data_IF_656248964322
#
_entry.id   IF_656248964322
#
_cell.length_a   1.000
_cell.length_b   1.000
_cell.length_c   1.000
_cell.angle_alpha   90.00
_cell.angle_beta   90.00
_cell.angle_gamma   90.00
#
_symmetry.space_group_name_H-M   'P 1'
#
loop_
_entity.id
_entity.type
_entity.pdbx_description
1 polymer ?
#
# COMPACT_ATOMS: atom_id res chain seq x y z
N UNK A 1 -3.61 -61.37 -55.24
CA UNK A 1 -2.46 -61.29 -54.37
C UNK A 1 -2.05 -59.83 -54.50
N UNK A 2 -1.98 -58.98 -55.92
CA UNK A 2 -0.93 -57.71 -55.75
C UNK A 2 -2.32 -56.89 -56.18
N UNK A 3 -3.59 -57.39 -56.34
CA UNK A 3 -4.60 -56.20 -55.55
C UNK A 3 -4.92 -55.91 -54.46
N UNK A 4 -4.34 -56.65 -53.70
CA UNK A 4 -4.96 -56.10 -52.27
C UNK A 4 -3.56 -55.64 -51.35
N UNK A 5 -3.08 -56.03 -51.58
CA UNK A 5 -1.46 -55.01 -50.75
C UNK A 5 -2.00 -53.50 -51.61
N UNK A 6 -1.99 -53.32 -52.95
CA UNK A 6 -1.89 -51.75 -53.35
C UNK A 6 -3.33 -51.08 -52.40
N UNK A 7 -4.39 -52.04 -52.01
CA UNK A 7 -5.34 -51.36 -51.46
C UNK A 7 -5.16 -50.95 -49.77
N UNK A 8 -4.61 -51.79 -49.38
CA UNK A 8 -3.87 -51.63 -47.92
C UNK A 8 -3.09 -50.26 -48.07
N UNK A 9 -1.93 -50.45 -48.60
CA UNK A 9 -1.05 -49.39 -49.10
C UNK A 9 -1.47 -47.73 -49.52
N UNK A 10 -2.32 -48.17 -49.83
CA UNK A 10 -3.27 -46.33 -50.36
C UNK A 10 -3.93 -45.92 -48.70
N UNK A 11 -4.70 -47.04 -48.70
CA UNK A 11 -4.94 -46.66 -47.05
C UNK A 11 -4.39 -46.03 -45.85
N UNK A 12 -3.15 -46.50 -45.72
CA UNK A 12 -1.89 -46.29 -44.87
C UNK A 12 -1.17 -44.85 -45.33
N UNK A 13 -1.85 -44.68 -46.98
CA UNK A 13 -0.76 -42.93 -47.36
C UNK A 13 -1.84 -41.84 -46.77
N UNK A 14 -3.16 -42.77 -47.17
CA UNK A 14 -4.31 -41.83 -46.72
C UNK A 14 -4.64 -41.11 -45.42
N UNK A 15 -4.04 -42.21 -44.78
CA UNK A 15 -4.32 -41.82 -43.26
C UNK A 15 -3.36 -41.17 -42.48
N UNK A 16 -1.99 -40.40 -43.50
CA UNK A 16 -1.31 -39.74 -42.69
C UNK A 16 -0.94 -38.68 -43.33
N UNK A 17 -2.23 -37.78 -43.37
CA UNK A 17 -2.68 -36.18 -43.91
C UNK A 17 -3.26 -35.29 -43.45
N UNK A 18 -3.52 -35.43 -41.76
CA UNK A 18 -4.45 -35.13 -40.69
C UNK A 18 -3.33 -34.60 -39.73
N UNK A 19 -2.23 -34.48 -40.15
CA UNK A 19 -1.62 -33.56 -38.97
C UNK A 19 -2.08 -32.25 -39.32
N UNK A 20 -2.98 -31.96 -38.40
CA UNK A 20 -3.37 -30.57 -38.06
C UNK A 20 -1.98 -29.85 -37.44
N UNK A 21 -1.61 -29.22 -38.98
CA UNK A 21 -0.80 -27.99 -38.91
C UNK A 21 -0.98 -26.79 -37.48
N UNK A 22 -0.49 -26.98 -36.83
CA UNK A 22 -0.62 -25.92 -35.59
C UNK A 22 -0.55 -24.66 -36.21
N UNK A 23 -1.86 -23.54 -36.18
CA UNK A 23 -2.17 -22.45 -36.36
C UNK A 23 -0.59 -21.64 -35.84
N UNK A 24 0.03 -20.85 -36.62
CA UNK A 24 0.85 -20.19 -36.33
C UNK A 24 0.14 -19.06 -34.99
N UNK A 25 0.64 -19.05 -33.76
CA UNK A 25 -0.03 -18.51 -32.25
C UNK A 25 -0.81 -16.88 -33.49
N UNK A 26 -2.13 -16.67 -33.11
CA UNK A 26 -2.30 -14.92 -33.70
C UNK A 26 -1.65 -14.41 -33.08
N UNK A 27 -1.21 -13.07 -33.99
CA UNK A 27 -0.29 -12.31 -34.13
C UNK A 27 -0.76 -11.19 -32.81
N UNK A 28 -0.63 -10.76 -31.78
CA UNK A 28 -1.34 -9.86 -31.31
C UNK A 28 -1.50 -8.03 -32.22
N UNK A 29 -2.51 -7.88 -32.00
CA UNK A 29 -2.94 -6.69 -32.59
C UNK A 29 -2.45 -5.34 -32.88
N UNK A 30 -2.06 -4.63 -33.25
CA UNK A 30 -1.34 -3.15 -33.30
C UNK A 30 -2.24 -2.28 -32.45
N UNK A 31 -3.26 -2.45 -32.35
CA UNK A 31 -4.41 -1.71 -31.35
C UNK A 31 -5.42 -2.32 -30.88
N UNK A 32 -5.67 -2.45 -29.61
CA UNK A 32 -6.95 -3.13 -28.69
C UNK A 32 -7.69 -2.55 -28.74
N UNK A 33 -8.79 -3.33 -28.86
CA UNK A 33 -10.56 -3.20 -29.16
C UNK A 33 -11.02 -3.56 -27.66
N UNK A 34 -11.19 -2.89 -26.68
CA UNK A 34 -11.74 -3.52 -25.45
C UNK A 34 -13.05 -3.80 -25.25
N UNK A 35 -13.59 -3.18 -26.13
CA UNK A 35 -14.95 -3.14 -25.77
C UNK A 35 -15.79 -4.99 -26.77
N UNK A 36 -14.52 -5.48 -27.42
CA UNK A 36 -14.48 -6.87 -28.00
C UNK A 36 -13.73 -8.11 -26.92
N UNK A 37 -13.64 -7.41 -25.83
CA UNK A 37 -12.91 -8.33 -24.91
C UNK A 37 -13.81 -9.04 -24.22
N UNK A 38 -13.66 -10.74 -24.20
CA UNK A 38 -14.61 -11.54 -23.15
C UNK A 38 -14.36 -10.63 -21.88
N UNK A 39 -15.79 -10.84 -21.00
CA UNK A 39 -15.88 -10.96 -19.45
C UNK A 39 -16.23 -12.17 -18.75
N UNK A 40 -15.14 -12.79 -18.73
CA UNK A 40 -15.61 -14.41 -18.71
C UNK A 40 -15.33 -14.28 -16.56
N UNK A 41 -15.97 -15.21 -15.91
CA UNK A 41 -16.43 -15.02 -14.85
C UNK A 41 -15.20 -15.80 -13.88
N UNK A 42 -14.23 -15.25 -13.36
CA UNK A 42 -12.87 -15.66 -13.22
C UNK A 42 -12.78 -16.27 -11.63
N UNK A 43 -12.85 -17.16 -11.05
CA UNK A 43 -12.87 -18.00 -9.54
C UNK A 43 -11.55 -17.55 -9.17
N UNK A 44 -10.30 -17.42 -10.06
CA UNK A 44 -8.74 -17.28 -9.50
C UNK A 44 -8.22 -15.97 -9.58
N UNK A 45 -8.75 -14.93 -9.88
CA UNK A 45 -8.59 -13.33 -10.45
C UNK A 45 -8.66 -13.20 -12.40
N UNK A 46 -7.94 -11.99 -12.38
CA UNK A 46 -7.96 -11.74 -13.85
C UNK A 46 -6.67 -11.88 -14.18
N UNK A 47 -6.12 -12.18 -15.31
CA UNK A 47 -4.87 -11.78 -15.13
C UNK A 47 -5.06 -11.38 -17.23
N UNK A 48 -3.83 -10.33 -17.55
CA UNK A 48 -3.70 -10.04 -19.32
C UNK A 48 -3.78 -10.98 -19.98
N UNK A 49 -4.55 -11.29 -20.96
CA UNK A 49 -4.26 -11.89 -22.08
C UNK A 49 -2.64 -12.03 -22.86
N UNK A 50 -2.30 -12.69 -23.87
CA UNK A 50 -1.00 -12.79 -24.00
C UNK A 50 -0.30 -11.47 -25.27
N UNK A 51 -1.54 -10.72 -25.24
CA UNK A 51 -1.28 -9.34 -26.02
C UNK A 51 -1.48 -8.00 -25.25
N UNK A 52 -1.31 -8.35 -24.01
CA UNK A 52 -2.19 -8.23 -22.91
C UNK A 52 -3.31 -6.58 -23.29
N UNK A 53 -4.05 -7.31 -23.85
CA UNK A 53 -5.66 -6.25 -24.81
C UNK A 53 -6.40 -6.54 -23.60
N UNK A 54 -6.72 -8.08 -23.77
CA UNK A 54 -8.35 -8.89 -22.62
C UNK A 54 -7.66 -9.00 -21.35
N UNK A 55 -8.57 -8.99 -20.35
CA UNK A 55 -8.66 -9.48 -18.97
C UNK A 55 -9.17 -11.27 -19.45
N UNK A 56 -7.95 -12.13 -19.03
CA UNK A 56 -8.46 -13.76 -19.43
C UNK A 56 -8.78 -14.05 -17.99
N UNK A 57 -9.09 -15.40 -17.44
CA UNK A 57 -9.20 -16.02 -16.26
C UNK A 57 -7.60 -16.30 -15.99
N UNK A 58 -7.29 -15.97 -14.78
CA UNK A 58 -5.64 -16.45 -14.19
C UNK A 58 -5.97 -17.97 -13.83
N UNK A 59 -4.51 -18.42 -13.95
CA UNK A 59 -4.21 -20.45 -13.21
C UNK A 59 -4.73 -20.23 -12.03
N UNK A 60 -5.49 -21.05 -11.65
CA UNK A 60 -6.11 -21.39 -10.74
C UNK A 60 -5.26 -22.55 -9.75
N UNK A 61 -5.41 -23.14 -8.62
CA UNK A 61 -4.41 -24.12 -8.05
C UNK A 61 -4.01 -25.09 -8.80
N UNK A 62 -3.09 -26.07 -8.82
CA UNK A 62 -3.12 -26.99 -9.58
C UNK A 62 -2.75 -26.54 -11.17
N UNK A 63 -3.30 -25.64 -11.44
CA UNK A 63 -3.02 -25.45 -13.22
C UNK A 63 -1.51 -25.19 -14.02
N UNK A 64 -1.02 -25.61 -14.42
CA UNK A 64 0.55 -24.84 -15.24
C UNK A 64 0.62 -24.01 -15.40
N UNK A 65 1.68 -23.80 -15.10
CA UNK A 65 2.23 -22.49 -15.22
C UNK A 65 4.25 -22.26 -15.07
N UNK A 66 4.59 -21.36 -15.99
CA UNK A 66 6.05 -21.17 -16.25
C UNK A 66 6.27 -21.62 -17.30
N UNK A 67 5.48 -21.91 -18.41
CA UNK A 67 5.76 -22.16 -20.18
C UNK A 67 5.34 -20.51 -20.67
N UNK A 68 5.83 -20.47 -21.50
CA UNK A 68 5.93 -19.02 -22.62
C UNK A 68 4.25 -19.06 -22.72
N UNK A 69 3.19 -20.47 -23.26
CA UNK A 69 2.10 -20.34 -23.79
C UNK A 69 1.24 -20.34 -22.33
N UNK A 70 1.77 -20.50 -20.98
CA UNK A 70 1.00 -20.44 -20.04
C UNK A 70 0.59 -19.33 -19.03
N UNK A 71 -1.00 -19.00 -18.72
CA UNK A 71 -1.08 -17.97 -18.14
C UNK A 71 -0.11 -17.53 -16.54
N UNK A 72 -0.65 -16.65 -16.06
CA UNK A 72 0.21 -16.26 -14.97
C UNK A 72 -0.90 -17.08 -13.82
N UNK A 73 -0.59 -17.32 -12.65
CA UNK A 73 -0.96 -17.46 -11.64
C UNK A 73 -2.06 -16.67 -11.22
N UNK A 74 -3.29 -17.04 -10.47
CA UNK A 74 -3.88 -16.04 -9.72
C UNK A 74 -3.46 -15.79 -8.12
N UNK A 75 -4.31 -14.14 -8.14
CA UNK A 75 -4.28 -13.60 -6.31
C UNK A 75 -3.78 -14.44 -5.89
N UNK A 76 -2.53 -14.81 -4.62
CA UNK A 76 -2.34 -15.61 -3.70
C UNK A 76 -1.44 -16.79 -4.29
N UNK A 77 -1.53 -16.93 -5.45
CA UNK A 77 -0.75 -18.36 -6.22
C UNK A 77 0.75 -17.91 -6.77
N UNK A 78 1.41 -18.70 -6.34
CA UNK A 78 3.09 -18.35 -6.86
C UNK A 78 3.45 -19.92 -8.06
N UNK A 79 4.17 -19.62 -9.13
CA UNK A 79 4.27 -20.66 -10.43
C UNK A 79 5.37 -21.25 -9.14
N UNK A 80 4.88 -22.80 -9.20
CA UNK A 80 6.17 -23.75 -8.65
C UNK A 80 6.66 -25.13 -9.39
N UNK A 81 7.94 -24.89 -9.58
CA UNK A 81 8.35 -25.96 -10.12
C UNK A 81 9.17 -27.47 -9.19
N UNK A 82 7.94 -28.68 -9.78
CA UNK A 82 8.51 -29.97 -9.08
C UNK A 82 9.66 -29.94 -9.23
N UNK A 83 10.66 -30.45 -7.96
CA UNK A 83 12.37 -30.74 -8.66
C UNK A 83 13.16 -29.57 -8.75
N UNK A 84 12.68 -28.73 -8.66
CA UNK A 84 14.01 -27.36 -8.66
C UNK A 84 14.70 -27.02 -10.32
N UNK A 85 13.65 -27.39 -11.22
CA UNK A 85 14.44 -27.71 -12.71
C UNK A 85 13.50 -26.29 -12.95
N UNK A 86 14.01 -24.88 -13.43
CA UNK A 86 13.46 -23.80 -13.86
C UNK A 86 12.91 -24.09 -15.34
N UNK A 87 13.55 -25.40 -15.65
CA UNK A 87 12.40 -25.85 -17.35
C UNK A 87 11.08 -26.72 -17.24
N UNK A 88 11.24 -27.34 -15.95
CA UNK A 88 10.29 -27.99 -15.91
C UNK A 88 8.65 -27.52 -15.87
N UNK A 89 7.61 -28.01 -15.89
CA UNK A 89 6.64 -27.55 -16.00
C UNK A 89 6.17 -27.11 -14.36
N UNK A 90 5.62 -26.19 -14.24
CA UNK A 90 5.43 -25.61 -12.98
C UNK A 90 3.71 -25.71 -12.95
N UNK A 91 3.65 -25.27 -12.09
CA UNK A 91 2.03 -25.85 -10.81
C UNK A 91 2.04 -24.51 -10.59
N UNK A 92 0.75 -23.86 -10.12
CA UNK A 92 0.38 -23.02 -9.37
C UNK A 92 0.12 -23.68 -7.92
N UNK A 93 0.30 -22.29 -7.25
CA UNK A 93 0.73 -23.49 -5.83
C UNK A 93 0.31 -22.16 -5.04
N UNK A 94 -0.46 -22.20 -4.01
CA UNK A 94 -0.83 -21.00 -3.04
C UNK A 94 0.41 -20.79 -2.17
N UNK A 95 0.73 -19.62 -2.02
CA UNK A 95 2.25 -19.11 -0.67
C UNK A 95 2.13 -19.57 0.27
N UNK A 96 0.39 -20.04 0.83
CA UNK A 96 0.51 -20.21 2.39
C UNK A 96 -0.60 -21.46 2.05
N UNK A 97 0.21 -22.75 2.61
CA UNK A 97 -0.54 -23.74 2.63
C UNK A 97 -1.21 -24.39 3.76
N UNK A 98 -1.65 -23.50 5.04
CA UNK A 98 -2.31 -23.83 6.10
C UNK A 98 -3.43 -23.83 6.09
N UNK A 99 -4.17 -24.97 6.44
CA UNK A 99 -5.60 -25.29 6.35
C UNK A 99 -6.57 -24.02 6.72
N UNK A 100 -7.29 -23.58 6.41
CA UNK A 100 -8.34 -22.51 6.93
C UNK A 100 -9.56 -22.91 6.84
N UNK A 101 -10.81 -21.96 7.68
CA UNK A 101 -11.78 -22.26 8.05
C UNK A 101 -12.78 -20.89 7.40
N UNK A 102 -13.84 -21.33 6.11
CA UNK A 102 -15.09 -20.25 5.78
C UNK A 102 -15.73 -20.11 7.19
N UNK A 103 -16.57 -18.91 6.57
CA UNK A 103 -17.64 -18.41 7.55
C UNK A 103 -19.12 -18.99 7.01
N UNK A 104 -18.61 -20.26 6.07
CA UNK A 104 -19.47 -20.86 5.60
C UNK A 104 -19.26 -22.49 6.21
N UNK A 105 -18.61 -22.49 7.26
CA UNK A 105 -18.42 -23.67 8.09
C UNK A 105 -17.57 -24.81 7.73
N UNK A 106 -17.20 -24.74 6.36
CA UNK A 106 -16.16 -25.72 5.39
C UNK A 106 -14.85 -24.76 5.70
N UNK A 107 -13.94 -26.81 5.72
CA UNK A 107 -12.67 -26.13 5.84
C UNK A 107 -11.62 -26.09 4.48
N UNK A 108 -11.42 -25.33 4.46
CA UNK A 108 -10.46 -25.19 2.82
C UNK A 108 -8.83 -25.69 3.22
N UNK A 109 -8.39 -26.12 2.21
CA UNK A 109 -7.28 -26.50 1.92
C UNK A 109 -6.08 -25.13 2.05
N UNK A 110 -6.55 -24.26 1.69
CA UNK A 110 -5.62 -23.02 2.59
C UNK A 110 -6.55 -21.94 1.74
N UNK A 111 -5.50 -20.40 2.29
CA UNK A 111 -6.51 -19.32 1.89
C UNK A 111 -6.79 -19.26 0.43
N UNK A 112 -6.20 -19.79 -0.33
CA UNK A 112 -6.27 -19.36 -1.43
C UNK A 112 -7.30 -20.00 -2.49
N UNK A 113 -7.79 -21.32 -2.03
CA UNK A 113 -8.79 -22.02 -2.20
C UNK A 113 -10.29 -21.12 -1.78
N UNK A 114 -10.16 -20.72 -0.26
CA UNK A 114 -11.20 -20.08 0.45
C UNK A 114 -11.70 -18.73 -0.10
N UNK A 115 -10.61 -18.12 -0.77
CA UNK A 115 -10.68 -16.88 -1.95
C UNK A 115 -11.41 -17.07 -3.30
N UNK A 116 -11.02 -18.31 -4.04
CA UNK A 116 -11.61 -18.70 -5.05
C UNK A 116 -13.24 -19.07 -4.94
N UNK A 117 -13.41 -19.62 -4.06
CA UNK A 117 -14.79 -20.09 -3.78
C UNK A 117 -15.64 -18.56 -3.12
N UNK A 118 -15.18 -17.72 -2.44
CA UNK A 118 -15.49 -16.22 -2.31
C UNK A 118 -15.85 -15.41 -3.16
N UNK A 119 -15.08 -15.61 -4.46
CA UNK A 119 -15.13 -14.94 -5.51
C UNK A 119 -15.95 -15.29 -6.73
N UNK A 120 -16.44 -16.75 -6.49
CA UNK A 120 -17.52 -17.29 -7.34
C UNK A 120 -18.68 -16.95 -6.51
N UNK A 121 -18.79 -17.43 -5.29
CA UNK A 121 -20.09 -16.75 -4.80
C UNK A 121 -20.58 -15.25 -5.11
N UNK A 122 -19.34 -14.77 -4.71
CA UNK A 122 -20.10 -13.03 -5.04
C UNK A 122 -20.62 -12.76 -6.84
N UNK A 123 -19.59 -13.83 -7.18
CA UNK A 123 -20.07 -13.62 -8.76
C UNK A 123 -21.68 -14.12 -9.10
N UNK A 124 -22.26 -15.15 -8.08
CA UNK A 124 -23.45 -15.61 -8.16
C UNK A 124 -24.09 -14.91 -7.40
N UNK A 125 -23.88 -13.67 -7.07
CA UNK A 125 -25.11 -12.66 -6.23
C UNK A 125 -24.86 -13.69 -5.06
N UNK A 126 -23.99 -14.44 -4.44
CA UNK A 126 -24.00 -14.75 -3.02
C UNK A 126 -23.43 -13.80 -1.93
N UNK A 127 -23.53 -14.05 -1.06
CA UNK A 127 -22.39 -13.60 -0.03
C UNK A 127 -21.06 -14.10 0.13
N UNK A 128 -19.97 -13.42 0.21
CA UNK A 128 -18.44 -13.61 0.31
C UNK A 128 -18.52 -15.03 1.26
N UNK A 129 -17.80 -15.39 0.89
CA UNK A 129 -16.73 -16.81 2.22
C UNK A 129 -15.94 -16.10 2.54
N UNK A 130 -15.56 -15.90 3.85
CA UNK A 130 -14.53 -15.16 4.36
C UNK A 130 -13.83 -15.94 5.48
N UNK A 131 -12.39 -15.68 5.99
CA UNK A 131 -11.77 -16.68 6.56
C UNK A 131 -12.14 -16.35 8.01
N UNK A 132 -12.64 -17.73 8.70
CA UNK A 132 -13.30 -17.21 10.34
C UNK A 132 -11.47 -17.27 10.87
N UNK A 133 -11.18 -18.45 10.84
CA UNK A 133 -9.87 -18.79 11.51
C UNK A 133 -8.95 -19.35 10.38
N UNK A 134 -7.58 -19.71 11.09
CA UNK A 134 -6.13 -20.39 10.70
C UNK A 134 -6.55 -21.86 11.15
N UNK A 135 -6.61 -22.60 10.28
CA UNK A 135 -6.64 -24.57 10.29
C UNK A 135 -7.90 -24.58 9.94
N UNK A 136 -8.43 -25.71 10.65
CA UNK A 136 -9.61 -26.83 10.06
C UNK A 136 -10.69 -25.71 10.92
N UNK A 137 -11.72 -26.77 10.23
CA UNK A 137 -13.34 -26.00 10.88
C UNK A 137 -13.21 -27.06 11.81
N UNK A 138 -13.23 -26.96 13.25
CA UNK A 138 -13.96 -28.10 14.05
C UNK A 138 -15.09 -28.79 13.67
N UNK A 139 -14.97 -29.38 13.63
CA UNK A 139 -16.02 -30.54 13.48
C UNK A 139 -16.73 -30.96 15.04
N UNK A 140 -18.07 -30.65 15.12
CA UNK A 140 -18.65 -30.01 15.99
C UNK A 140 -18.93 -28.83 16.82
N UNK A 141 -17.83 -27.95 16.52
CA UNK A 141 -18.15 -26.50 16.68
C UNK A 141 -18.14 -25.90 15.25
N UNK A 142 -19.37 -25.95 14.86
CA UNK A 142 -19.92 -24.91 14.39
C UNK A 142 -18.96 -23.25 14.82
N UNK A 143 -18.72 -22.68 13.84
CA UNK A 143 -17.83 -21.00 14.02
C UNK A 143 -18.86 -20.69 15.50
N UNK A 144 -18.32 -20.47 16.59
CA UNK A 144 -19.14 -20.94 17.86
C UNK A 144 -20.91 -19.55 17.55
N UNK A 145 -20.85 -18.58 16.96
CA UNK A 145 -21.72 -18.67 16.42
C UNK A 145 -21.73 -17.47 15.10
N UNK A 146 -21.81 -17.83 13.92
CA UNK A 146 -22.25 -17.03 12.65
C UNK A 146 -23.11 -15.92 12.33
N UNK A 147 -24.17 -15.81 13.34
CA UNK A 147 -25.20 -14.86 14.23
C UNK A 147 -24.86 -14.34 15.25
N UNK A 148 -24.00 -14.32 16.13
CA UNK A 148 -23.79 -14.03 17.14
C UNK A 148 -23.09 -12.47 16.19
N UNK A 149 -24.26 -11.32 16.99
CA UNK A 149 -24.11 -10.06 16.89
C UNK A 149 -22.52 -9.84 16.86
N UNK A 150 -21.99 -10.28 18.00
CA UNK A 150 -20.17 -10.11 17.84
C UNK A 150 -19.08 -9.79 17.01
N UNK A 151 -19.07 -11.02 16.07
CA UNK A 151 -18.80 -11.12 15.05
C UNK A 151 -18.79 -10.85 14.13
N UNK A 152 -20.55 -10.28 13.80
CA UNK A 152 -21.13 -9.47 12.55
C UNK A 152 -21.23 -7.67 13.15
N UNK A 153 -21.05 -7.41 14.06
CA UNK A 153 -21.18 -5.62 14.05
C UNK A 153 -19.55 -5.20 14.85
N UNK A 154 -18.91 -6.06 15.23
CA UNK A 154 -17.64 -5.61 15.70
C UNK A 154 -16.71 -4.95 14.24
N UNK A 155 -16.90 -3.98 13.72
CA UNK A 155 -16.27 -3.77 12.93
C UNK A 155 -15.11 -2.70 13.64
N UNK A 156 -15.72 -1.78 14.65
CA UNK A 156 -14.76 -0.81 15.13
C UNK A 156 -12.81 -2.14 15.59
N UNK A 157 -13.46 -2.70 16.06
CA UNK A 157 -12.34 -4.27 16.16
C UNK A 157 -11.31 -4.15 15.04
N UNK A 158 -12.14 -4.73 14.09
CA UNK A 158 -11.52 -5.07 12.94
C UNK A 158 -10.56 -3.89 12.56
N UNK A 159 -11.45 -2.58 12.42
CA UNK A 159 -10.23 -1.56 12.12
C UNK A 159 -9.08 -1.42 12.97
N UNK A 160 -9.04 -1.24 14.18
CA UNK A 160 -8.15 -1.38 15.16
C UNK A 160 -6.95 -2.15 14.86
N UNK A 161 -7.29 -3.96 14.89
CA UNK A 161 -7.06 -4.79 14.50
C UNK A 161 -5.84 -4.33 13.33
N UNK A 162 -6.21 -3.78 11.92
CA UNK A 162 -5.63 -3.50 10.59
C UNK A 162 -4.73 -2.23 10.73
N UNK A 163 -5.40 -1.22 11.91
CA UNK A 163 -3.79 0.08 11.82
C UNK A 163 -3.12 -0.18 13.12
N UNK A 164 -3.73 -0.97 14.05
CA UNK A 164 -2.23 -0.75 15.29
C UNK A 164 -1.47 -1.08 14.92
N UNK A 165 -0.77 -2.28 14.15
CA UNK A 165 0.91 -1.89 13.51
C UNK A 165 1.25 -1.28 13.10
N UNK A 166 0.70 0.10 12.64
CA UNK A 166 1.57 1.27 12.20
C UNK A 166 1.47 2.66 13.13
N UNK A 167 0.77 2.21 14.08
CA UNK A 167 0.80 3.40 15.42
C UNK A 167 1.99 3.06 16.35
N UNK A 168 2.71 4.43 16.78
CA UNK A 168 4.00 4.28 17.39
C UNK A 168 3.60 5.33 18.29
N UNK A 169 4.35 4.42 19.87
CA UNK A 169 4.53 5.59 20.87
C UNK A 169 5.88 6.86 20.50
N UNK A 170 5.59 8.10 21.03
CA UNK A 170 6.82 9.01 20.74
C UNK A 170 6.69 9.22 22.60
N UNK A 171 8.41 9.49 22.38
CA UNK A 171 8.52 9.92 23.96
C UNK A 171 10.26 11.03 23.74
N UNK A 172 9.77 11.99 23.89
CA UNK A 172 10.82 13.36 24.03
C UNK A 172 11.39 13.20 25.77
N UNK A 173 12.74 13.16 25.81
CA UNK A 173 13.39 12.93 26.90
C UNK A 173 15.11 13.68 26.87
N UNK A 174 14.77 14.37 28.03
CA UNK A 174 16.32 15.14 28.55
C UNK A 174 17.16 14.45 29.11
N UNK A 175 18.40 14.15 28.55
CA UNK A 175 19.59 13.30 28.91
C UNK A 175 20.24 14.17 30.28
N UNK A 176 19.93 13.85 31.58
CA UNK A 176 21.00 15.29 32.09
C UNK A 176 22.40 14.63 32.32
N UNK A 177 23.11 15.36 31.53
CA UNK A 177 24.59 15.48 31.87
C UNK A 177 25.36 14.68 33.27
N UNK A 178 25.08 15.22 33.87
CA UNK A 178 25.83 14.76 34.96
C UNK A 178 25.66 13.51 35.83
N UNK A 179 23.76 13.18 35.84
CA UNK A 179 23.47 11.73 36.16
C UNK A 179 23.09 10.94 35.58
N UNK A 180 23.00 11.17 34.16
CA UNK A 180 23.02 10.17 33.18
C UNK A 180 21.37 9.49 32.96
N UNK A 181 20.40 9.98 33.76
CA UNK A 181 18.81 9.69 33.89
C UNK A 181 18.24 10.54 32.70
N UNK A 182 17.36 9.79 32.22
CA UNK A 182 16.36 10.20 31.13
C UNK A 182 15.46 10.67 31.98
N UNK A 183 14.70 12.37 31.53
CA UNK A 183 13.57 12.71 32.42
C UNK A 183 12.73 13.11 31.47
N UNK A 184 11.34 12.24 31.31
CA UNK A 184 10.82 12.84 30.08
C UNK A 184 10.12 13.88 30.21
N UNK A 185 10.44 15.08 28.96
CA UNK A 185 9.46 16.02 28.72
C UNK A 185 8.43 15.84 28.10
N UNK A 186 7.70 15.27 27.07
CA UNK A 186 6.75 14.77 26.41
C UNK A 186 6.51 13.80 25.77
N UNK A 187 5.01 13.37 25.59
CA UNK A 187 4.73 11.89 25.39
C UNK A 187 3.57 11.94 24.57
N UNK A 188 3.55 11.29 23.79
CA UNK A 188 2.16 10.86 22.54
C UNK A 188 2.17 9.62 21.78
N UNK A 189 1.83 9.94 20.68
CA UNK A 189 1.39 9.25 19.38
C UNK A 189 2.11 9.33 18.30
N UNK A 190 1.79 8.63 17.05
CA UNK A 190 2.30 8.85 15.89
C UNK A 190 1.65 8.03 15.08
N UNK A 191 1.72 7.59 13.41
CA UNK A 191 1.77 6.40 12.73
C UNK A 191 2.39 6.57 11.45
N UNK A 192 3.16 5.74 11.04
CA UNK A 192 3.56 5.41 10.22
C UNK A 192 2.82 5.65 8.61
N UNK A 193 3.56 6.63 7.53
CA UNK A 193 2.55 6.96 6.25
C UNK A 193 3.50 6.72 5.62
N UNK A 194 4.45 6.43 4.92
CA UNK A 194 5.14 5.85 3.34
C UNK A 194 6.10 4.84 4.30
N UNK A 195 6.04 3.56 3.16
CA UNK A 195 6.83 2.87 2.31
C UNK A 195 8.45 3.22 2.99
N UNK A 196 8.98 4.53 2.73
CA UNK A 196 10.09 4.92 3.14
C UNK A 196 10.34 5.12 4.80
N UNK A 197 8.91 5.03 5.51
CA UNK A 197 8.59 4.74 6.72
C UNK A 197 8.58 6.22 7.63
N UNK A 198 8.04 7.34 6.81
CA UNK A 198 8.08 8.63 7.13
C UNK A 198 7.03 8.57 8.24
N UNK A 199 6.75 9.08 9.84
CA UNK A 199 5.85 8.91 10.79
C UNK A 199 5.74 10.66 10.88
N UNK A 200 4.25 10.25 10.99
CA UNK A 200 3.44 11.69 11.51
C UNK A 200 3.12 11.72 12.32
N UNK A 201 2.85 12.79 13.13
CA UNK A 201 2.73 13.00 14.79
C UNK A 201 2.29 14.61 14.81
N UNK A 202 2.00 15.29 15.73
CA UNK A 202 1.46 16.73 15.64
C UNK A 202 2.83 17.60 16.30
N UNK A 203 3.24 18.62 16.63
CA UNK A 203 4.36 19.81 16.50
C UNK A 203 5.02 19.46 17.95
N UNK A 204 3.93 19.86 18.69
CA UNK A 204 3.60 19.75 20.03
C UNK A 204 4.06 18.54 20.91
N UNK A 205 3.99 16.96 20.11
CA UNK A 205 4.62 15.72 20.97
C UNK A 205 6.13 15.72 20.87
N UNK A 206 6.68 16.83 19.87
CA UNK A 206 8.30 16.45 19.57
C UNK A 206 8.94 17.70 19.92
N UNK A 207 8.32 18.65 20.59
CA UNK A 207 8.74 19.96 21.27
C UNK A 207 8.51 20.26 22.41
N UNK A 208 9.56 20.47 23.32
CA UNK A 208 9.08 21.07 24.14
C UNK A 208 9.63 22.61 24.38
N UNK A 209 8.83 23.50 25.53
CA UNK A 209 8.77 24.86 25.75
C UNK A 209 9.84 25.20 27.29
N UNK A 210 10.18 24.19 27.53
CA UNK A 210 10.66 23.96 29.40
C UNK A 210 12.72 24.30 27.91
N UNK A 211 12.97 25.68 28.68
CA UNK A 211 14.99 25.77 28.44
C UNK A 211 15.50 25.24 29.54
N UNK A 212 15.60 23.78 29.49
CA UNK A 212 16.08 22.77 30.17
C UNK A 212 17.53 22.48 29.19
N UNK A 213 18.69 22.87 30.27
CA UNK A 213 20.28 22.84 29.76
C UNK A 213 20.35 21.08 29.65
N UNK A 214 20.40 20.65 28.58
CA UNK A 214 20.76 19.30 27.89
C UNK A 214 20.23 18.77 26.46
N UNK A 215 20.80 17.55 26.05
CA UNK A 215 20.59 17.36 24.31
C UNK A 215 18.93 16.24 25.11
N UNK A 216 18.67 16.99 24.30
CA UNK A 216 16.85 15.92 24.08
C UNK A 216 16.83 15.25 23.11
N UNK A 217 16.22 14.34 23.61
CA UNK A 217 16.49 12.68 22.47
C UNK A 217 14.81 12.48 22.30
N UNK A 218 14.78 11.91 20.98
CA UNK A 218 13.31 11.82 20.69
C UNK A 218 13.74 9.99 20.65
N UNK A 219 12.67 9.11 21.14
CA UNK A 219 12.47 7.74 20.72
C UNK A 219 10.78 7.49 20.31
N UNK A 220 10.88 6.71 19.19
CA UNK A 220 9.84 6.18 19.10
C UNK A 220 9.81 4.43 19.42
N UNK A 221 8.64 3.65 19.71
CA UNK A 221 8.69 2.63 20.11
C UNK A 221 7.31 1.76 19.75
N UNK A 222 7.57 1.21 18.63
CA UNK A 222 6.44 0.63 17.77
C UNK A 222 5.45 -0.99 18.59
N UNK A 223 4.44 -0.74 17.81
CA UNK A 223 3.44 -2.19 18.52
C UNK A 223 4.19 -3.13 19.10
N UNK A 224 5.11 -3.37 18.56
CA UNK A 224 6.34 -4.27 18.80
C UNK A 224 6.74 -4.86 20.07
N UNK A 225 7.28 -3.26 20.66
CA UNK A 225 7.65 -3.24 21.60
C UNK A 225 9.13 -2.28 21.34
N UNK A 226 9.71 -2.62 19.82
CA UNK A 226 10.89 -1.99 19.55
C UNK A 226 10.86 -0.85 19.68
N UNK A 227 12.00 -0.16 20.04
CA UNK A 227 12.72 1.23 20.41
C UNK A 227 13.64 1.69 19.90
N UNK A 228 13.66 2.91 19.14
CA UNK A 228 14.46 3.41 18.22
C UNK A 228 14.77 5.28 18.37
N UNK A 229 16.01 5.31 18.64
CA UNK A 229 16.06 7.12 18.42
C UNK A 229 15.76 7.70 17.16
N UNK A 230 15.32 8.49 16.96
CA UNK A 230 14.26 9.34 15.85
C UNK A 230 15.28 10.82 15.88
N UNK A 231 15.34 11.55 14.63
CA UNK A 231 15.33 12.81 14.23
C UNK A 231 13.87 13.43 13.79
N UNK A 232 13.53 14.26 14.02
CA UNK A 232 12.16 15.19 13.60
C UNK A 232 13.09 15.88 12.10
N UNK A 233 12.34 15.82 11.16
CA UNK A 233 12.89 15.33 9.42
C UNK A 233 12.46 17.52 9.50
N UNK A 234 11.26 17.43 9.91
CA UNK A 234 10.46 18.57 9.08
C UNK A 234 9.39 19.06 10.76
N UNK A 235 8.84 20.14 10.85
CA UNK A 235 8.13 20.93 11.96
C UNK A 235 7.45 21.91 11.22
N UNK A 236 6.10 22.21 11.11
CA UNK A 236 5.10 23.00 10.90
C UNK A 236 4.47 23.13 12.74
N UNK A 237 4.85 24.52 13.24
CA UNK A 237 4.40 24.99 14.48
C UNK A 237 2.94 25.57 14.18
N UNK A 238 2.72 26.24 12.91
CA UNK A 238 1.47 26.88 12.98
C UNK A 238 0.24 25.85 12.63
N UNK A 239 0.73 24.76 12.22
CA UNK A 239 -0.24 23.65 11.51
C UNK A 239 -0.23 22.75 12.80
N UNK A 240 0.43 22.56 13.64
CA UNK A 240 0.97 21.20 15.09
C UNK A 240 1.25 20.54 14.13
N UNK A 241 2.31 19.71 13.15
CA UNK A 241 2.03 18.99 12.50
C UNK A 241 4.08 18.82 12.28
N UNK A 242 4.44 17.58 12.37
CA UNK A 242 5.86 17.09 12.61
C UNK A 242 5.77 15.85 11.69
N UNK A 243 6.85 15.46 11.36
CA UNK A 243 7.16 14.14 10.25
C UNK A 243 9.07 14.06 11.13
N UNK A 244 8.85 13.01 11.47
CA UNK A 244 9.86 11.83 11.61
C UNK A 244 10.40 11.03 10.59
N UNK A 245 11.66 10.09 10.60
CA UNK A 245 12.29 9.36 9.22
C UNK A 245 12.60 8.03 10.09
N UNK A 246 11.92 6.71 9.65
CA UNK A 246 12.41 5.40 9.82
C UNK A 246 11.74 4.42 8.78
N UNK A 247 12.02 3.84 8.01
CA UNK A 247 11.49 2.56 7.15
C UNK A 247 10.80 1.87 8.09
N UNK A 248 9.42 1.54 8.04
CA UNK A 248 8.26 -0.10 8.91
C UNK A 248 7.15 -0.29 7.99
N UNK A 249 6.17 -0.56 8.71
CA UNK A 249 4.76 -1.23 7.75
C UNK A 249 4.26 0.50 8.34
N UNK A 250 3.30 0.69 6.98
CA UNK A 250 2.27 2.35 7.12
C UNK A 250 1.13 2.32 6.76
N UNK A 251 0.52 3.36 6.78
CA UNK A 251 -1.05 3.78 6.79
C UNK A 251 -1.06 4.31 5.53
N UNK A 252 -2.05 4.17 4.73
CA UNK A 252 -1.92 5.47 4.07
C UNK A 252 -3.09 6.52 4.30
N UNK A 253 -3.17 7.93 3.65
CA UNK A 253 -4.01 8.89 3.46
C UNK A 253 -5.38 8.74 3.22
N UNK A 254 -6.35 9.03 3.93
CA UNK A 254 -7.61 9.37 3.06
C UNK A 254 -7.55 10.80 3.01
N UNK A 255 -8.82 10.99 1.90
CA UNK A 255 -9.66 12.29 1.47
C UNK A 255 -10.10 12.93 2.43
N UNK A 256 -9.84 14.06 3.36
CA UNK A 256 -10.64 14.49 4.68
C UNK A 256 -11.72 15.20 4.12
N UNK A 257 -11.79 15.85 2.88
CA UNK A 257 -12.54 16.85 2.24
C UNK A 257 -13.68 15.94 1.74
N UNK A 258 -13.74 14.35 1.35
CA UNK A 258 -15.27 13.57 1.31
C UNK A 258 -16.09 12.94 2.81
N UNK A 259 -15.35 13.57 3.81
CA UNK A 259 -16.08 13.04 5.28
C UNK A 259 -17.54 13.77 5.31
N UNK A 260 -18.19 12.58 5.91
CA UNK A 260 -19.82 13.05 5.75
C UNK A 260 -20.26 13.31 7.86
N UNK A 261 -20.63 13.86 7.62
CA UNK A 261 -20.75 14.11 9.21
C UNK A 261 -21.95 12.99 9.63
N UNK A 262 -21.46 12.11 10.42
CA UNK A 262 -21.97 11.14 11.01
C UNK A 262 -21.46 10.02 10.80
N UNK A 263 -20.19 9.92 10.29
CA UNK A 263 -19.23 8.83 9.67
C UNK A 263 -18.04 8.33 11.09
N UNK A 264 -18.32 7.25 11.13
CA UNK A 264 -17.85 6.25 12.12
C UNK A 264 -16.36 6.55 12.33
N UNK A 265 -15.57 6.72 13.34
CA UNK A 265 -14.12 6.64 13.11
C UNK A 265 -13.37 6.52 14.34
N UNK A 266 -12.30 6.30 14.63
CA UNK A 266 -11.85 5.47 14.99
C UNK A 266 -10.19 6.39 15.30
N UNK A 267 -10.59 6.98 16.69
CA UNK A 267 -8.62 7.63 17.39
C UNK A 267 -8.07 6.79 17.71
N UNK A 268 -7.05 6.68 17.89
CA UNK A 268 -5.86 5.31 17.93
C UNK A 268 -4.84 5.98 18.81
N UNK A 269 -4.18 5.45 19.86
CA UNK A 269 -2.77 5.73 20.35
C UNK A 269 -2.25 4.64 20.48
N UNK A 270 -0.78 5.17 20.99
CA UNK A 270 0.01 4.29 21.07
C UNK A 270 -0.23 3.02 22.33
N UNK A 271 -0.31 1.69 22.55
CA UNK A 271 -0.50 1.07 23.71
C UNK A 271 0.60 1.32 24.86
N UNK A 272 1.82 1.76 24.66
CA UNK A 272 2.92 1.80 25.47
C UNK A 272 2.54 3.59 26.18
N UNK A 273 1.92 4.13 25.75
CA UNK A 273 1.17 5.12 26.42
C UNK A 273 0.54 4.67 27.66
N UNK A 274 0.56 5.31 28.88
CA UNK A 274 -0.29 4.99 30.01
C UNK A 274 -1.35 4.65 30.10
N UNK A 275 -2.25 4.47 29.21
CA UNK A 275 -3.34 4.46 28.21
C UNK A 275 -3.45 3.83 26.83
N UNK A 276 -3.88 2.26 26.95
CA UNK A 276 -4.06 1.82 25.78
C UNK A 276 -5.30 2.78 24.95
N UNK A 277 -5.07 3.46 24.43
CA UNK A 277 -6.47 4.44 23.86
C UNK A 277 -6.53 4.61 22.72
N UNK A 278 -8.03 3.16 22.31
CA UNK A 278 -8.69 3.59 21.15
C UNK A 278 -9.53 4.05 21.59
N UNK A 279 -10.06 4.99 21.23
CA UNK A 279 -11.34 5.58 21.33
C UNK A 279 -12.57 5.55 19.85
N UNK A 280 -13.71 5.44 19.94
CA UNK A 280 -14.41 5.93 18.54
C UNK A 280 -15.17 6.82 18.94
N UNK A 281 -16.16 7.11 18.18
CA UNK A 281 -17.33 8.38 17.54
C UNK A 281 -17.35 8.81 16.30
N UNK A 282 -17.97 9.39 16.21
CA UNK A 282 -18.50 10.10 14.69
C UNK A 282 -17.76 11.22 14.53
N UNK A 283 -17.64 11.67 13.22
CA UNK A 283 -17.60 13.15 12.79
C UNK A 283 -19.13 14.40 13.00
N UNK A 284 -18.34 14.78 14.02
CA UNK A 284 -19.54 15.88 13.80
C UNK A 284 -19.98 16.81 12.73
N UNK A 285 -18.12 17.27 12.19
CA UNK A 285 -18.35 18.33 11.26
C UNK A 285 -16.96 18.03 10.57
N UNK A 286 -17.03 17.83 9.87
CA UNK A 286 -16.06 17.87 8.84
C UNK A 286 -14.92 19.19 8.14
N UNK A 287 -15.19 20.39 8.78
CA UNK A 287 -14.64 21.60 8.53
C UNK A 287 -14.92 22.46 9.76
N UNK A 288 -14.55 22.59 10.60
CA UNK A 288 -14.58 23.34 11.55
C UNK A 288 -13.56 24.71 11.31
N UNK A 289 -13.81 25.87 11.19
CA UNK A 289 -13.25 27.10 11.18
C UNK A 289 -12.42 27.27 12.98
N UNK A 290 -10.86 27.52 12.86
CA UNK A 290 -10.46 27.46 14.27
C UNK A 290 -10.60 28.78 14.88
N UNK A 291 -11.15 30.04 14.00
CA UNK A 291 -11.21 31.33 14.64
C UNK A 291 -13.13 31.21 15.38
N UNK A 292 -13.79 30.00 15.59
CA UNK A 292 -14.69 29.59 16.01
C UNK A 292 -14.18 29.11 17.26
N UNK A 293 -13.28 28.51 17.64
CA UNK A 293 -12.51 27.96 18.54
C UNK A 293 -11.67 28.70 19.55
N UNK A 294 -11.94 30.00 19.00
CA UNK A 294 -10.83 30.87 19.79
C UNK A 294 -9.52 30.75 19.61
N UNK A 295 -9.30 30.00 18.46
CA UNK A 295 -7.77 30.45 18.39
C UNK A 295 -7.64 31.71 17.21
N UNK A 296 -7.01 32.61 17.87
CA UNK A 296 -6.67 33.61 16.90
C UNK A 296 -5.82 33.92 16.37
N UNK A 297 -5.23 32.36 15.32
CA UNK A 297 -4.12 32.56 14.78
C UNK A 297 -4.19 31.69 13.66
N UNK A 298 -5.24 30.87 13.99
CA UNK A 298 -5.63 29.72 12.53
C UNK A 298 -6.43 30.08 11.53
N UNK A 299 -6.18 30.06 10.54
CA UNK A 299 -6.69 30.03 8.96
C UNK A 299 -7.03 28.39 8.87
N UNK A 300 -7.14 27.55 9.53
CA UNK A 300 -7.05 26.29 9.43
C UNK A 300 -8.53 25.78 10.08
N UNK A 301 -8.90 25.26 9.33
CA UNK A 301 -10.49 23.99 9.27
C UNK A 301 -9.80 23.09 10.48
N UNK A 302 -10.71 22.10 11.10
CA UNK A 302 -10.50 21.16 11.62
C UNK A 302 -11.47 20.17 11.71
N UNK A 303 -11.06 18.74 11.84
CA UNK A 303 -12.30 17.50 11.84
C UNK A 303 -12.53 17.75 13.38
N UNK A 304 -14.05 17.98 13.40
CA UNK A 304 -14.61 17.45 14.97
C UNK A 304 -15.22 16.34 15.26
N UNK A 305 -15.11 15.94 16.41
CA UNK A 305 -15.35 14.38 16.75
C UNK A 305 -15.81 14.51 17.99
N UNK A 306 -16.72 13.95 18.52
CA UNK A 306 -16.84 13.00 19.59
C UNK A 306 -16.22 11.92 20.18
N UNK A 307 -14.92 11.53 18.90
CA UNK A 307 -14.47 10.28 19.75
C UNK A 307 -13.32 10.95 21.08
N UNK A 308 -13.04 10.32 21.97
CA UNK A 308 -12.15 11.16 23.09
C UNK A 308 -11.14 11.06 22.44
N UNK A 309 -10.29 12.44 22.56
CA UNK A 309 -8.78 12.70 22.44
C UNK A 309 -8.21 12.78 23.82
N UNK A 310 -7.17 12.19 23.76
CA UNK A 310 -6.55 12.44 25.65
C UNK A 310 -4.61 12.18 24.78
N UNK A 311 -4.15 12.56 26.20
CA UNK A 311 -2.85 12.49 25.74
C UNK A 311 -1.78 10.94 25.16
N UNK A 312 -2.91 10.01 25.59
CA UNK A 312 -2.60 9.08 24.93
C UNK A 312 -2.48 8.62 23.29
N UNK A 313 -3.46 9.53 23.16
CA UNK A 313 -4.03 8.79 21.28
C UNK A 313 -3.56 10.41 20.66
N UNK A 314 -3.15 11.35 21.50
CA UNK A 314 -2.65 12.72 21.00
C UNK A 314 -1.67 12.68 19.95
N UNK A 315 -1.14 13.21 19.09
CA UNK A 315 -0.07 12.93 17.89
C UNK A 315 -0.83 11.49 16.95
N UNK A 316 -1.34 10.36 17.18
CA UNK A 316 -2.24 9.27 16.95
C UNK A 316 -2.58 9.84 15.86
N UNK A 317 -3.25 8.75 14.67
CA UNK A 317 -4.74 9.01 13.43
C UNK A 317 -5.52 8.62 14.02
N UNK A 318 -6.66 9.98 13.46
CA UNK A 318 -7.98 9.57 13.39
C UNK A 318 -8.20 8.63 11.94
N UNK A 319 -9.03 7.88 11.87
CA UNK A 319 -9.11 7.15 10.88
C UNK A 319 -10.79 6.80 10.72
N UNK A 320 -10.97 6.30 9.61
CA UNK A 320 -12.27 5.81 8.87
C UNK A 320 -12.42 4.39 8.86
N UNK A 321 -13.78 3.64 8.59
CA UNK A 321 -14.12 2.58 8.86
C UNK A 321 -13.02 1.53 7.44
N UNK A 322 -12.75 2.35 6.71
CA UNK A 322 -11.85 1.67 5.20
C UNK A 322 -10.28 1.53 6.32
N UNK A 323 -9.71 2.17 7.49
CA UNK A 323 -8.71 2.30 7.92
C UNK A 323 -7.77 3.38 7.29
N UNK A 324 -8.12 4.21 6.50
CA UNK A 324 -7.61 5.46 6.10
C UNK A 324 -7.38 6.39 7.23
N UNK A 325 -6.36 7.19 7.10
CA UNK A 325 -5.82 8.21 8.23
C UNK A 325 -6.69 9.16 7.49
N UNK A 326 -7.82 9.76 8.12
CA UNK A 326 -8.54 11.14 7.49
C UNK A 326 -8.45 12.33 8.61
N UNK A 327 -7.41 12.34 9.63
CA UNK A 327 -6.59 12.96 10.34
C UNK A 327 -6.12 12.86 11.55
N UNK A 328 -4.87 14.01 12.39
CA UNK A 328 -4.28 13.89 13.59
C UNK A 328 -4.69 13.92 14.44
N UNK A 329 -5.20 13.33 15.57
CA UNK A 329 -6.24 14.09 16.90
C UNK A 329 -4.67 14.08 17.64
N UNK A 330 -5.36 15.94 17.75
CA UNK A 330 -4.58 16.90 18.57
C UNK A 330 -5.19 17.66 19.78
N UNK A 331 -6.21 17.83 20.06
CA UNK A 331 -6.91 18.92 21.15
C UNK A 331 -8.52 18.49 21.77
N UNK A 332 -8.79 17.95 23.01
CA UNK A 332 -9.91 17.89 23.97
C UNK A 332 -10.17 19.46 24.12
N UNK A 333 -11.59 19.89 23.88
CA UNK A 333 -11.67 21.19 24.34
C UNK A 333 -12.53 21.17 25.23
N UNK A 334 -13.62 20.00 25.32
CA UNK A 334 -14.99 19.68 26.22
C UNK A 334 -15.50 18.23 26.04
N UNK A 335 -16.12 17.57 27.15
CA UNK A 335 -16.48 16.33 26.97
C UNK A 335 -17.46 16.09 25.78
N UNK A 336 -17.25 15.50 24.53
CA UNK A 336 -17.94 14.97 23.42
C UNK A 336 -17.29 15.63 22.02
N UNK A 337 -16.41 16.60 22.45
CA UNK A 337 -15.64 17.66 21.21
C UNK A 337 -14.43 17.63 21.56
N UNK A 338 -14.42 16.84 20.31
CA UNK A 338 -12.42 16.70 19.79
C UNK A 338 -12.48 17.25 18.68
N UNK A 339 -10.88 17.58 18.26
CA UNK A 339 -10.65 18.03 17.09
C UNK A 339 -9.32 17.23 16.62
N UNK A 340 -9.36 16.89 15.19
CA UNK A 340 -8.34 16.43 15.03
C UNK A 340 -7.39 17.69 13.44
N UNK A 341 -6.29 17.31 13.35
CA UNK A 341 -6.02 18.04 11.61
C UNK A 341 -6.41 17.10 10.55
N UNK A 342 -7.08 17.85 9.65
CA UNK A 342 -7.47 16.85 7.93
C UNK A 342 -6.09 16.29 7.57
N UNK A 343 -7.02 15.13 7.39
CA UNK A 343 -5.31 14.45 6.03
C UNK A 343 -4.74 15.10 5.35
N UNK A 344 -5.76 16.22 4.62
CA UNK A 344 -5.60 17.29 3.16
C UNK A 344 -4.17 18.03 3.28
N UNK A 345 -4.54 18.35 4.56
CA UNK A 345 -3.64 19.28 5.35
C UNK A 345 -2.36 18.55 5.57
N UNK A 346 -2.03 17.25 6.33
CA UNK A 346 -0.85 16.64 6.10
C UNK A 346 -0.44 16.65 4.72
N UNK A 347 -1.01 15.80 3.82
CA UNK A 347 -0.52 16.29 2.56
C UNK A 347 0.36 17.46 1.69
N UNK A 348 -0.38 18.48 2.21
CA UNK A 348 0.03 19.78 1.52
C UNK A 348 1.56 19.86 2.51
N UNK A 349 1.48 20.00 3.67
CA UNK A 349 2.61 20.10 4.31
C UNK A 349 3.52 19.17 3.83
N UNK A 350 3.43 17.82 3.42
CA UNK A 350 4.55 17.07 2.98
C UNK A 350 4.89 17.89 1.59
N UNK A 351 4.35 17.98 0.78
CA UNK A 351 4.92 18.77 -0.66
C UNK A 351 5.42 20.18 -0.44
N UNK A 352 4.65 20.75 0.62
CA UNK A 352 5.57 21.91 0.50
C UNK A 352 6.94 21.49 1.36
N UNK A 353 7.45 21.11 1.82
CA UNK A 353 8.84 20.46 2.86
C UNK A 353 9.28 19.81 1.65
N UNK A 354 9.00 18.60 0.70
CA UNK A 354 9.78 17.79 -0.66
C UNK A 354 10.06 19.20 -1.00
N UNK A 355 8.86 20.51 -1.63
CA UNK A 355 9.66 21.45 -2.56
C UNK A 355 10.43 22.17 -1.57
N UNK A 356 10.44 22.17 -0.76
CA UNK A 356 12.11 23.29 0.42
C UNK A 356 12.81 22.71 -0.37
N UNK A 357 12.82 20.93 0.24
CA UNK A 357 14.15 20.26 -0.17
C UNK A 357 14.72 20.58 -1.65
N UNK A 358 13.68 20.32 -2.37
CA UNK A 358 14.17 20.62 -3.87
C UNK A 358 14.90 21.92 -3.83
N UNK A 359 14.07 23.10 -3.59
CA UNK A 359 14.52 24.71 -3.49
C UNK A 359 16.18 24.41 -2.99
N UNK A 360 16.44 24.03 -2.05
CA UNK A 360 17.63 24.36 -1.25
C UNK A 360 18.64 22.89 -2.26
N UNK A 361 18.66 21.74 -2.46
CA UNK A 361 18.97 21.66 -3.42
C UNK A 361 19.39 22.36 -4.85
N UNK A 362 18.77 23.12 -5.64
CA UNK A 362 18.79 23.84 -6.17
C UNK A 362 19.83 24.84 -5.51
N UNK A 363 19.66 25.33 -4.93
CA UNK A 363 20.97 26.41 -4.45
C UNK A 363 22.45 26.33 -3.97
N UNK A 364 22.46 24.93 -4.13
CA UNK A 364 23.85 23.83 -3.46
C UNK A 364 24.14 23.47 -4.74
N UNK A 365 23.15 23.30 -5.85
CA UNK A 365 24.23 23.03 -7.52
C UNK A 365 23.72 23.98 -8.49
N UNK A 366 24.24 24.66 -8.85
CA UNK A 366 23.88 25.63 -10.01
C UNK A 366 23.60 25.33 -11.59
N UNK A 367 24.35 23.69 -11.57
CA UNK A 367 23.49 22.91 -13.12
C UNK A 367 22.54 22.27 -12.76
N UNK A 368 21.44 22.65 -11.63
CA UNK A 368 20.08 21.82 -11.48
C UNK A 368 19.17 22.57 -11.87
N UNK A 369 18.62 21.82 -12.98
CA UNK A 369 17.11 22.08 -14.01
C UNK A 369 16.23 22.47 -13.52
N UNK A 370 15.77 23.69 -14.15
CA UNK A 370 14.69 24.67 -13.70
C UNK A 370 13.17 23.88 -14.49
N UNK A 371 13.09 23.29 -13.80
CA UNK A 371 11.58 22.29 -13.98
C UNK A 371 10.77 22.68 -12.78
N UNK A 372 9.24 23.11 -13.05
CA UNK A 372 8.67 23.09 -12.28
C UNK A 372 7.97 22.13 -11.49
N UNK A 373 7.91 20.64 -12.15
CA UNK A 373 7.87 19.37 -11.89
C UNK A 373 8.47 18.34 -12.40
N UNK A 374 8.79 17.12 -11.24
CA UNK A 374 9.71 16.06 -12.20
C UNK A 374 9.81 15.48 -11.07
N UNK A 375 10.56 13.70 -11.23
CA UNK A 375 11.04 12.90 -9.88
C UNK A 375 12.52 13.47 -10.29
N UNK A 376 13.18 13.39 -9.16
CA UNK A 376 14.62 13.73 -9.31
C UNK A 376 15.15 12.10 -9.15
N UNK A 377 15.95 11.94 -9.97
CA UNK A 377 17.17 10.92 -9.59
C UNK A 377 18.23 10.75 -9.24
N UNK A 378 18.18 10.43 -7.45
CA UNK A 378 19.12 10.46 -6.49
C UNK A 378 20.50 9.93 -6.54
N UNK A 379 20.04 8.79 -6.97
CA UNK A 379 21.30 7.88 -7.31
C UNK A 379 20.49 6.60 -8.28
N UNK A 380 21.70 6.11 -9.12
CA UNK A 380 21.16 4.73 -10.10
C UNK A 380 22.15 3.58 -9.48
N UNK A 381 21.28 2.48 -9.25
CA UNK A 381 22.14 1.03 -9.07
C UNK A 381 23.03 0.75 -10.13
N UNK A 382 24.17 0.20 -9.66
CA UNK A 382 25.08 -0.07 -10.80
C UNK A 382 24.45 -1.81 -11.27
N UNK A 383 24.54 -1.96 -12.67
CA UNK A 383 23.82 -2.91 -13.23
C UNK A 383 22.36 -3.15 -13.75
N UNK A 384 21.27 -2.17 -13.19
CA UNK A 384 20.14 -1.66 -13.41
C UNK A 384 19.79 -1.26 -14.50
N UNK A 385 18.61 -1.52 -15.11
CA UNK A 385 18.01 -1.24 -16.42
C UNK A 385 18.17 0.78 -16.49
N UNK A 386 17.94 0.98 -15.25
CA UNK A 386 18.22 2.39 -15.42
C UNK A 386 19.84 3.06 -15.63
N UNK A 387 20.76 2.13 -15.18
CA UNK A 387 22.73 2.33 -15.53
C UNK A 387 22.76 2.11 -17.37
N UNK A 388 22.04 0.68 -17.53
CA UNK A 388 22.12 0.59 -18.85
C UNK A 388 21.79 1.48 -20.12
N UNK A 389 20.65 1.92 -19.32
CA UNK A 389 19.90 2.82 -20.69
C UNK A 389 20.01 4.34 -20.32
N UNK A 390 21.38 4.46 -19.25
CA UNK A 390 22.22 6.21 -19.75
C UNK A 390 21.87 6.56 -18.72
N UNK A 391 20.93 6.58 -17.64
CA UNK A 391 20.46 7.10 -16.85
C UNK A 391 21.53 7.72 -15.65
N UNK A 392 21.30 9.02 -15.19
CA UNK A 392 22.83 9.24 -13.99
C UNK A 392 22.21 9.86 -13.08
N UNK A 393 22.72 9.84 -11.67
CA UNK A 393 22.48 10.86 -10.54
C UNK A 393 22.19 12.23 -11.38
N UNK A 394 21.40 13.01 -10.88
CA UNK A 394 21.40 14.50 -11.02
C UNK A 394 20.25 14.40 -12.37
N UNK A 395 19.77 13.50 -12.91
CA UNK A 395 18.88 12.94 -13.65
C UNK A 395 17.19 13.97 -13.13
N UNK A 396 16.32 14.60 -13.86
CA UNK A 396 15.05 14.94 -13.33
C UNK A 396 14.28 14.00 -14.62
N UNK A 397 13.22 13.16 -14.42
CA UNK A 397 12.20 12.54 -15.12
C UNK A 397 11.19 12.92 -14.68
N UNK A 398 11.25 13.89 -16.34
CA UNK A 398 9.57 15.06 -16.62
C UNK A 398 8.32 14.08 -17.10
N UNK A 399 8.62 13.16 -18.28
CA UNK A 399 7.67 13.15 -18.57
C UNK A 399 7.65 11.13 -18.75
N UNK A 400 6.83 10.79 -18.62
CA UNK A 400 6.82 9.15 -19.07
C UNK A 400 5.72 8.59 -19.71
N UNK A 401 6.27 8.38 -20.79
CA UNK A 401 5.31 7.63 -22.01
C UNK A 401 4.38 8.79 -22.58
N UNK A 402 5.52 10.04 -22.98
CA UNK A 402 4.56 11.40 -23.02
C UNK A 402 3.63 11.45 -22.30
N UNK A 403 3.06 11.60 -21.29
CA UNK A 403 2.56 12.01 -19.75
C UNK A 403 3.28 12.69 -18.76
N UNK A 404 3.19 13.53 -18.64
CA UNK A 404 3.89 14.94 -17.79
C UNK A 404 3.60 14.19 -16.33
N UNK A 405 4.70 13.73 -15.58
CA UNK A 405 5.05 12.81 -14.25
C UNK A 405 5.49 14.52 -13.34
N UNK A 406 4.60 13.84 -12.29
CA UNK A 406 5.15 14.75 -10.45
C UNK A 406 5.52 13.79 -9.46
N UNK A 407 5.15 12.59 -9.37
CA UNK A 407 5.21 11.50 -8.20
C UNK A 407 6.14 10.37 -8.42
N UNK A 408 6.67 10.22 -7.55
CA UNK A 408 7.72 8.70 -7.17
C UNK A 408 6.29 7.32 -7.52
N UNK A 409 5.26 7.68 -7.16
CA UNK A 409 4.14 6.81 -7.41
C UNK A 409 3.56 6.41 -8.89
N UNK A 410 3.58 7.85 -9.82
CA UNK A 410 3.46 7.26 -11.35
C UNK A 410 4.31 6.73 -11.54
N UNK A 411 5.71 7.05 -11.41
CA UNK A 411 6.44 6.21 -12.28
C UNK A 411 6.81 5.05 -11.53
N UNK A 412 6.52 4.38 -9.89
CA UNK A 412 6.55 3.14 -9.63
C UNK A 412 5.76 2.62 -10.56
N UNK A 413 4.20 2.94 -10.36
CA UNK A 413 2.72 1.97 -10.99
C UNK A 413 3.15 1.78 -12.48
N UNK A 414 4.22 2.91 -13.03
CA UNK A 414 4.37 2.62 -14.56
C UNK A 414 5.65 1.31 -14.76
N UNK A 415 6.65 1.42 -13.53
CA UNK A 415 7.78 0.58 -14.03
C UNK A 415 6.97 -1.07 -13.93
N UNK A 416 5.80 -1.19 -12.84
CA UNK A 416 4.95 -2.33 -12.43
C UNK A 416 4.25 -2.90 -13.41
N UNK A 417 3.75 -1.43 -14.34
CA UNK A 417 2.59 -2.38 -15.71
C UNK A 417 2.84 -1.79 -17.30
N UNK A 418 3.80 -0.80 -17.17
CA UNK A 418 4.36 -0.61 -18.62
C UNK A 418 5.36 -0.97 -18.87
N UNK A 419 6.12 -1.45 -20.18
CA UNK A 419 7.26 -2.20 -20.27
C UNK A 419 7.59 -1.61 -22.09
N UNK A 420 8.19 -0.98 -22.55
CA UNK A 420 9.32 -0.23 -22.00
C UNK A 420 8.45 0.90 -21.85
N UNK A 421 10.13 1.83 -20.96
CA UNK A 421 9.42 3.00 -20.34
C UNK A 421 10.23 3.92 -21.52
N UNK A 422 9.49 5.17 -21.80
CA UNK A 422 9.73 6.18 -22.18
C UNK A 422 10.30 7.27 -21.38
N UNK A 423 11.22 7.45 -20.92
CA UNK A 423 11.61 8.54 -20.19
C UNK A 423 12.11 9.90 -19.95
N UNK A 424 11.24 10.80 -20.28
CA UNK A 424 11.57 12.64 -21.05
C UNK A 424 12.66 13.05 -19.31
N UNK A 425 14.14 13.12 -19.49
CA UNK A 425 14.75 13.15 -18.50
C UNK A 425 15.22 14.77 -18.85
N UNK A 426 15.52 15.44 -17.98
CA UNK A 426 16.17 16.97 -17.90
C UNK A 426 17.90 16.53 -17.06
N UNK A 427 18.96 16.64 -17.67
CA UNK A 427 19.87 16.94 -17.60
C UNK A 427 20.42 18.28 -17.55
N UNK A 428 20.79 18.72 -16.60
CA UNK A 428 20.68 20.40 -16.85
C UNK A 428 20.17 20.81 -17.82
N UNK A 429 20.94 21.18 -19.23
CA UNK A 429 19.97 22.50 -19.90
C UNK A 429 19.56 21.40 -21.24
N UNK A 430 19.28 20.12 -21.18
CA UNK A 430 19.14 19.16 -22.02
C UNK A 430 18.31 18.42 -21.70
N UNK A 431 16.99 18.33 -23.03
CA UNK A 431 15.76 17.21 -22.60
C UNK A 431 16.38 16.05 -23.61
N UNK A 432 16.36 15.08 -23.14
CA UNK A 432 16.86 13.82 -23.33
C UNK A 432 15.95 12.79 -23.45
N UNK A 433 15.65 11.54 -24.44
CA UNK A 433 14.56 10.52 -24.39
C UNK A 433 15.26 9.51 -24.10
N UNK A 434 14.86 8.53 -22.99
CA UNK A 434 15.68 7.46 -22.59
C UNK A 434 14.46 6.23 -22.84
N UNK A 435 15.16 5.37 -23.38
CA UNK A 435 14.07 4.13 -23.50
C UNK A 435 14.77 2.70 -22.71
N UNK A 436 13.97 2.54 -21.27
CA UNK A 436 14.22 1.61 -20.52
C UNK A 436 13.43 0.74 -20.13
N UNK A 437 14.06 -0.71 -20.40
CA UNK A 437 13.32 -1.87 -20.30
C UNK A 437 13.87 -2.34 -18.58
N UNK A 438 11.80 -2.22 -18.16
CA UNK A 438 12.69 -2.71 -16.86
C UNK A 438 12.88 -4.16 -16.33
N UNK A 439 14.39 -4.53 -15.47
CA UNK A 439 14.47 -6.17 -15.37
C UNK A 439 12.85 -6.42 -14.58
N UNK A 440 12.71 -7.56 -14.55
CA UNK A 440 12.00 -8.32 -13.55
C UNK A 440 12.89 -9.03 -12.50
N UNK A 441 13.77 -8.62 -11.29
CA UNK A 441 14.52 -9.30 -10.41
C UNK A 441 13.38 -10.42 -9.86
N UNK A 442 13.31 -11.76 -10.07
CA UNK A 442 12.68 -12.32 -9.07
C UNK A 442 13.76 -12.53 -7.75
N UNK A 443 13.08 -11.78 -6.86
CA UNK A 443 13.21 -11.44 -4.95
C UNK A 443 12.51 -12.85 -4.17
#
# INVERSE_FOLDING_TARGET
QILLTVLIVGALLLSFRQLSRAEPAPKCPERCDVSRCPSPSCPSGYVPDRCNCCLVCAQGEGEPCGRKDDLPCGDGLECKHPGGKRFGKGVCQCKHSHKVCGNDGKTYGNICQLKAVSRKALQQGLPAVIQVQKGACESGMSPQHPNSPRYKFNFIADVVEKIAPAVVHIELFLRHPLFNRNVPLTSGSGFIMSDTGLIVTNAHVVTSTSAVSGRQQLKVQLHNGDTYEASIKDIDKKSDIATIKKKLPFLLLGHSADLRPGEFVVAIGSPFALQNTVTTGIVSTAQRDGKELGLRDSDMDYIQTDAIINYGNSGGPLVNLDGEVIGINTLKVTAGISFAIPSDRISRFLNESQDKHNKELKQQNADFPDVSSGIYVHEVVPNSPAQKGGIQSGDIVVKLNGRSISTTTELQDAVMNESPLLLEIRRGNDDLLFNIEPDIIMQ
#
